data_IF_680879204181
#
_entry.id   IF_680879204181
#
_cell.length_a   1.000
_cell.length_b   1.000
_cell.length_c   1.000
_cell.angle_alpha   90.00
_cell.angle_beta   90.00
_cell.angle_gamma   90.00
#
_symmetry.space_group_name_H-M   'P 1'
#
loop_
_entity.id
_entity.type
_entity.pdbx_description
1 polymer ?
#
# COMPACT_ATOMS: atom_id res chain seq x y z
N UNK A 1 19.84 54.64 -27.57
CA UNK A 1 18.51 54.69 -28.22
C UNK A 1 18.39 53.82 -29.53
N UNK A 2 17.96 52.26 -29.80
CA UNK A 2 18.01 51.36 -30.76
C UNK A 2 16.76 51.28 -30.94
N UNK A 3 15.87 51.35 -31.55
CA UNK A 3 14.57 50.58 -31.48
C UNK A 3 14.77 49.72 -32.38
N UNK A 4 14.15 47.80 -32.08
CA UNK A 4 14.22 46.79 -32.89
C UNK A 4 12.77 46.89 -33.32
N UNK A 5 12.55 46.22 -34.57
CA UNK A 5 11.58 46.30 -35.29
C UNK A 5 10.73 45.12 -35.49
N UNK A 6 9.23 44.71 -35.00
CA UNK A 6 9.39 43.62 -35.19
C UNK A 6 8.06 42.97 -36.15
N UNK A 7 9.12 42.44 -37.18
CA UNK A 7 8.55 42.10 -38.52
C UNK A 7 7.24 41.03 -38.56
N UNK A 8 5.87 41.28 -38.23
CA UNK A 8 5.13 40.44 -38.23
C UNK A 8 4.94 39.50 -39.67
N UNK A 9 4.86 38.32 -40.47
CA UNK A 9 4.72 37.90 -41.83
C UNK A 9 3.75 37.09 -41.62
N UNK A 10 2.29 37.98 -42.50
CA UNK A 10 1.22 36.99 -42.44
C UNK A 10 1.23 36.54 -43.87
N UNK A 11 0.99 34.94 -44.14
CA UNK A 11 1.04 34.49 -45.26
C UNK A 11 -0.98 34.17 -45.21
N UNK A 12 -0.96 34.82 -46.58
CA UNK A 12 -2.11 34.42 -46.97
C UNK A 12 -2.13 33.12 -47.76
N UNK A 13 -2.99 32.55 -47.54
CA UNK A 13 -3.57 30.83 -48.13
C UNK A 13 -4.60 31.14 -49.16
N UNK A 14 -4.63 31.26 -50.39
CA UNK A 14 -5.42 31.17 -51.13
C UNK A 14 -6.35 29.76 -51.52
N UNK A 15 -7.66 30.25 -51.47
CA UNK A 15 -8.25 28.74 -51.84
C UNK A 15 -8.71 28.83 -53.43
N UNK A 16 -8.65 27.52 -53.91
CA UNK A 16 -8.82 27.00 -55.28
C UNK A 16 -10.12 26.13 -55.04
N UNK A 17 -10.99 26.35 -55.53
CA UNK A 17 -12.51 25.10 -55.17
C UNK A 17 -12.34 24.66 -56.45
N UNK A 18 -12.05 23.41 -56.49
CA UNK A 18 -12.32 22.39 -57.63
C UNK A 18 -13.00 21.28 -56.99
N UNK A 19 -14.71 21.69 -57.95
CA UNK A 19 -15.68 20.88 -58.12
C UNK A 19 -15.56 19.33 -58.61
N UNK A 20 -15.79 18.01 -58.28
CA UNK A 20 -16.01 17.52 -59.28
C UNK A 20 -16.80 16.45 -58.46
N UNK A 21 -18.06 15.97 -58.99
CA UNK A 21 -19.20 14.58 -58.90
C UNK A 21 -18.95 13.68 -58.30
N UNK A 22 -20.07 13.47 -57.51
CA UNK A 22 -20.37 11.87 -56.97
C UNK A 22 -19.96 10.58 -57.27
N UNK A 23 -19.25 9.79 -56.42
CA UNK A 23 -19.21 8.58 -56.42
C UNK A 23 -19.79 8.20 -54.84
N UNK A 24 -20.86 7.46 -54.82
CA UNK A 24 -20.86 6.70 -53.50
C UNK A 24 -20.23 6.22 -53.19
N UNK A 25 -18.82 5.91 -52.28
CA UNK A 25 -18.38 4.78 -51.25
C UNK A 25 -19.02 4.90 -49.79
N UNK A 26 -18.97 3.57 -49.66
CA UNK A 26 -19.99 3.39 -48.05
C UNK A 26 -18.34 3.31 -47.04
N UNK A 27 -18.39 4.95 -47.03
CA UNK A 27 -17.29 4.85 -45.28
C UNK A 27 -17.67 4.21 -44.35
N UNK A 28 -17.60 2.88 -43.93
CA UNK A 28 -16.98 2.52 -42.45
C UNK A 28 -16.31 2.93 -41.71
N UNK A 29 -17.03 4.39 -41.17
CA UNK A 29 -16.32 4.64 -39.80
C UNK A 29 -15.84 3.21 -38.64
N UNK A 30 -14.62 2.70 -38.89
CA UNK A 30 -13.88 2.26 -38.00
C UNK A 30 -13.76 3.02 -36.56
N UNK A 31 -14.79 3.29 -35.61
CA UNK A 31 -14.96 4.10 -34.52
C UNK A 31 -13.83 3.30 -33.34
N UNK A 32 -12.72 3.34 -33.78
CA UNK A 32 -11.38 2.81 -33.12
C UNK A 32 -11.96 3.80 -31.11
N UNK A 33 -13.36 3.06 -30.96
CA UNK A 33 -13.17 3.78 -29.38
C UNK A 33 -12.10 2.83 -28.79
N UNK A 34 -10.84 3.96 -28.40
CA UNK A 34 -9.84 4.25 -27.32
C UNK A 34 -10.58 3.94 -25.95
N UNK A 35 -11.50 2.93 -25.43
CA UNK A 35 -11.19 3.02 -24.04
C UNK A 35 -10.03 3.26 -23.27
N UNK A 36 -9.75 4.18 -22.94
CA UNK A 36 -8.91 5.08 -22.09
C UNK A 36 -9.87 4.06 -20.89
N UNK A 37 -9.31 2.90 -20.16
CA UNK A 37 -10.00 2.45 -18.84
C UNK A 37 -9.31 3.23 -17.47
N UNK A 38 -9.65 4.25 -17.80
CA UNK A 38 -9.28 4.98 -16.13
C UNK A 38 -9.49 4.20 -15.17
N UNK A 39 -8.37 3.51 -14.41
CA UNK A 39 -8.63 2.65 -13.32
C UNK A 39 -9.19 3.63 -12.22
N UNK A 40 -10.22 3.71 -11.73
CA UNK A 40 -11.43 4.22 -11.07
C UNK A 40 -10.40 4.08 -9.32
N UNK A 41 -10.16 4.64 -8.34
CA UNK A 41 -9.70 4.81 -6.79
C UNK A 41 -10.57 3.86 -6.20
N UNK A 42 -9.68 3.37 -5.59
CA UNK A 42 -10.83 1.67 -4.94
C UNK A 42 -9.48 1.67 -3.62
N UNK A 43 -10.21 1.78 -2.11
CA UNK A 43 -9.95 1.07 -1.00
C UNK A 43 -10.09 -0.44 -0.71
N UNK A 44 -9.40 -1.33 -0.67
CA UNK A 44 -9.48 -2.44 -0.19
C UNK A 44 -9.14 -3.29 1.01
N UNK A 45 -10.20 -3.16 1.73
CA UNK A 45 -9.84 -4.08 3.42
C UNK A 45 -10.31 -5.45 3.36
N UNK A 46 -9.02 -6.32 3.71
CA UNK A 46 -9.05 -7.76 4.10
C UNK A 46 -8.60 -8.24 5.60
N UNK A 47 -9.40 -9.76 5.54
CA UNK A 47 -9.15 -9.46 6.98
C UNK A 47 -9.63 -11.56 6.83
N UNK A 48 -10.41 -11.83 8.49
CA UNK A 48 -10.10 -13.14 8.59
C UNK A 48 -10.95 -13.54 7.57
N UNK A 49 -11.45 -15.30 7.60
CA UNK A 49 -11.92 -15.96 6.97
C UNK A 49 -12.29 -15.98 5.35
N UNK A 50 -11.33 -14.87 4.58
CA UNK A 50 -11.11 -14.92 3.05
C UNK A 50 -11.55 -13.18 2.71
N UNK A 51 -11.92 -12.80 4.23
CA UNK A 51 -12.73 -11.16 3.62
C UNK A 51 -11.99 -10.49 3.09
N UNK A 52 -13.07 -9.73 1.86
CA UNK A 52 -12.85 -8.59 1.38
C UNK A 52 -13.55 -8.00 1.21
N UNK A 53 -13.83 -6.66 1.53
CA UNK A 53 -15.09 -5.49 0.97
C UNK A 53 -13.89 -4.41 0.63
N UNK A 54 -14.39 -3.74 -0.64
CA UNK A 54 -14.28 -2.58 -1.86
C UNK A 54 -14.79 -1.34 -1.02
N UNK A 55 -13.60 -0.40 -1.87
CA UNK A 55 -14.97 1.23 -1.17
C UNK A 55 -14.46 1.72 -2.45
N UNK A 56 -14.83 2.76 -2.79
CA UNK A 56 -14.49 4.09 -4.09
C UNK A 56 -14.27 5.48 -3.16
N UNK A 57 -14.64 5.46 -2.11
CA UNK A 57 -15.30 7.00 -1.18
C UNK A 57 -14.78 6.24 0.10
N UNK A 58 -14.29 5.30 1.03
CA UNK A 58 -14.08 5.03 1.91
C UNK A 58 -14.67 4.96 3.16
N UNK A 59 -16.13 5.51 2.59
CA UNK A 59 -17.30 5.27 3.18
C UNK A 59 -18.17 4.43 3.15
N UNK A 60 -18.60 3.88 2.20
CA UNK A 60 -19.60 2.64 1.33
C UNK A 60 -18.94 1.34 1.41
N UNK A 61 -18.91 0.40 1.83
CA UNK A 61 -18.27 -0.59 1.28
C UNK A 61 -19.05 -1.63 1.08
N UNK A 62 -18.44 -2.56 0.26
CA UNK A 62 -19.38 -3.42 -0.51
C UNK A 62 -18.51 -4.84 -0.52
N UNK A 63 -18.97 -5.95 -0.07
CA UNK A 63 -18.39 -7.43 -0.09
C UNK A 63 -17.76 -8.27 -1.44
N UNK A 64 -17.07 -8.70 -1.23
CA UNK A 64 -16.21 -9.60 -2.87
C UNK A 64 -15.97 -10.88 -2.32
N UNK A 65 -15.87 -11.86 -2.86
CA UNK A 65 -16.09 -13.40 -2.90
C UNK A 65 -14.78 -13.28 -3.64
N UNK A 66 -13.64 -13.96 -2.48
CA UNK A 66 -11.92 -14.14 -2.59
C UNK A 66 -11.75 -15.40 -3.01
N UNK A 67 -12.88 -16.23 -2.90
CA UNK A 67 -12.42 -17.73 -3.18
C UNK A 67 -12.10 -18.47 -2.10
N UNK A 68 -11.78 -18.17 -0.89
CA UNK A 68 -11.36 -18.67 -0.17
C UNK A 68 -11.86 -18.31 1.29
N UNK A 69 -11.23 -19.66 2.47
CA UNK A 69 -11.21 -18.57 3.81
C UNK A 69 -10.08 -18.87 4.60
N UNK A 70 -8.82 -18.47 3.74
CA UNK A 70 -8.10 -18.32 4.54
C UNK A 70 -7.65 -17.06 5.26
N UNK A 71 -7.26 -16.66 6.17
CA UNK A 71 -7.57 -15.09 6.57
C UNK A 71 -6.22 -13.78 5.50
N UNK A 72 -6.50 -13.26 5.03
CA UNK A 72 -6.27 -12.54 3.79
C UNK A 72 -5.27 -10.88 5.21
N UNK A 73 -3.94 -11.06 4.90
CA UNK A 73 -3.06 -10.35 6.05
C UNK A 73 -2.46 -9.10 5.15
N UNK A 74 -1.87 -8.93 4.39
CA UNK A 74 -1.47 -8.31 2.72
C UNK A 74 -2.09 -7.64 2.17
N UNK A 75 -1.68 -6.60 1.27
CA UNK A 75 -2.33 -6.07 0.08
C UNK A 75 -1.90 -4.94 -0.34
N UNK A 76 -1.47 -4.99 -1.96
CA UNK A 76 -1.12 -3.68 -2.54
C UNK A 76 -1.64 -3.82 -4.13
N UNK A 77 -1.44 -2.37 -4.73
CA UNK A 77 -1.61 -2.62 -5.74
C UNK A 77 -0.51 -1.78 -6.86
N UNK A 78 -0.20 -2.20 -7.94
CA UNK A 78 0.80 -2.03 -8.51
C UNK A 78 0.82 -2.50 -10.22
N UNK A 79 0.93 -2.29 -11.11
CA UNK A 79 1.37 -2.73 -12.23
C UNK A 79 0.18 -3.41 -13.09
N UNK A 80 -0.97 -2.40 -12.70
CA UNK A 80 -2.65 -1.97 -13.03
C UNK A 80 -3.28 -3.57 -11.96
N UNK A 81 -2.39 -4.40 -11.50
CA UNK A 81 -3.20 -5.51 -10.62
C UNK A 81 -3.19 -5.03 -9.32
N UNK A 82 -4.30 -5.69 -8.45
CA UNK A 82 -4.44 -5.56 -7.10
C UNK A 82 -3.85 -7.40 -6.36
N UNK A 83 -2.71 -7.77 -5.85
CA UNK A 83 -2.44 -8.34 -4.91
C UNK A 83 -2.72 -8.62 -3.33
N UNK A 84 -3.40 -9.40 -2.89
CA UNK A 84 -3.54 -9.97 -2.14
C UNK A 84 -3.19 -11.04 -1.37
N UNK A 85 -2.22 -11.42 -0.41
CA UNK A 85 -1.64 -12.33 0.41
C UNK A 85 -2.08 -12.64 1.95
N UNK A 86 -1.86 -14.23 2.06
CA UNK A 86 -2.63 -14.63 3.46
C UNK A 86 -1.50 -16.10 3.81
N UNK A 87 -2.73 -16.31 4.65
CA UNK A 87 -2.24 -17.57 4.93
C UNK A 87 -2.25 -18.76 4.14
N UNK A 88 -1.28 -19.76 4.87
CA UNK A 88 -1.17 -21.34 4.02
C UNK A 88 -0.47 -20.74 1.91
N UNK A 89 0.32 -19.98 2.27
CA UNK A 89 1.02 -18.87 1.12
C UNK A 89 -0.24 -18.26 0.18
N UNK A 90 -1.28 -18.10 0.57
CA UNK A 90 -2.33 -17.71 -0.23
C UNK A 90 -1.78 -16.23 -0.72
N UNK A 91 -1.89 -16.26 -2.15
CA UNK A 91 -2.25 -15.35 -2.94
C UNK A 91 -3.65 -15.02 -3.91
N UNK A 92 -3.98 -14.00 -3.73
CA UNK A 92 -5.22 -13.19 -4.77
C UNK A 92 -4.43 -12.38 -5.51
N UNK A 93 -5.46 -12.48 -6.93
CA UNK A 93 -5.04 -10.99 -8.14
C UNK A 93 -6.21 -10.83 -8.20
N UNK A 94 -6.55 -9.53 -8.41
CA UNK A 94 -7.40 -8.84 -9.13
C UNK A 94 -7.27 -7.49 -10.33
N UNK A 95 -7.78 -7.19 -11.05
CA UNK A 95 -7.15 -6.01 -12.18
C UNK A 95 -8.39 -4.57 -11.65
N UNK A 96 -9.71 -5.63 -11.10
CA UNK A 96 -11.06 -4.59 -10.94
C UNK A 96 -11.33 -4.21 -9.08
N UNK A 97 -10.83 -5.12 -8.45
CA UNK A 97 -11.11 -5.46 -7.05
C UNK A 97 -12.41 -6.20 -7.11
N UNK A 98 -12.87 -6.67 -8.08
CA UNK A 98 -14.30 -7.46 -7.86
C UNK A 98 -14.23 -9.17 -8.36
N UNK A 99 -13.73 -9.59 -8.93
CA UNK A 99 -13.16 -10.63 -9.60
C UNK A 99 -11.34 -11.05 -9.13
N UNK A 100 -11.49 -12.38 -7.87
CA UNK A 100 -9.81 -12.25 -7.28
C UNK A 100 -9.95 -13.99 -8.03
N UNK A 101 -8.55 -14.18 -8.54
CA UNK A 101 -8.14 -15.34 -8.87
C UNK A 101 -7.13 -15.39 -8.02
N UNK A 102 -6.92 -16.68 -7.65
CA UNK A 102 -5.65 -17.95 -6.75
C UNK A 102 -4.48 -17.63 -7.82
N UNK A 103 -3.39 -17.37 -7.15
CA UNK A 103 -1.82 -17.65 -7.56
C UNK A 103 -1.45 -18.13 -6.82
N UNK A 104 -0.21 -19.52 -7.79
CA UNK A 104 0.66 -20.37 -6.87
C UNK A 104 1.65 -19.80 -6.53
N UNK A 105 1.97 -19.72 -4.93
CA UNK A 105 3.43 -18.89 -4.45
C UNK A 105 4.28 -20.03 -4.26
N UNK A 106 4.13 -21.27 -4.19
CA UNK A 106 5.64 -22.14 -4.22
C UNK A 106 5.53 -22.36 -2.61
N UNK A 107 4.59 -21.87 -1.52
CA UNK A 107 4.89 -21.92 -0.15
C UNK A 107 4.02 -22.23 0.25
N UNK A 108 3.84 -22.80 1.83
CA UNK A 108 2.48 -23.13 2.36
C UNK A 108 2.71 -22.04 4.06
N UNK A 109 4.23 -21.32 3.58
CA UNK A 109 4.00 -20.28 5.10
C UNK A 109 3.22 -18.89 4.95
N UNK A 110 2.40 -18.57 5.94
CA UNK A 110 1.74 -17.24 5.98
C UNK A 110 2.80 -16.45 5.48
N UNK A 111 1.83 -15.64 4.36
CA UNK A 111 2.63 -14.09 3.81
C UNK A 111 1.59 -13.05 4.46
N UNK A 112 2.54 -12.59 5.20
CA UNK A 112 2.14 -11.42 6.25
C UNK A 112 1.71 -9.86 5.95
N UNK A 113 3.09 -9.29 4.55
CA UNK A 113 2.56 -8.22 3.91
C UNK A 113 3.13 -8.69 2.31
N UNK A 114 2.20 -7.53 1.49
CA UNK A 114 3.14 -7.17 -0.06
C UNK A 114 3.38 -5.72 0.05
N UNK A 115 4.20 -5.52 -1.30
CA UNK A 115 4.05 -4.14 -1.62
C UNK A 115 4.28 -4.20 -2.97
N UNK A 116 4.26 -3.24 -3.85
CA UNK A 116 4.60 -3.17 -5.09
C UNK A 116 5.68 -1.43 -5.38
N UNK A 117 7.06 -1.85 -5.31
CA UNK A 117 7.94 -0.76 -4.82
C UNK A 117 8.99 -1.02 -6.37
N UNK A 118 9.42 -0.05 -6.84
CA UNK A 118 10.37 -0.47 -8.05
C UNK A 118 10.27 -1.42 -8.81
N UNK A 119 9.18 -1.54 -9.48
CA UNK A 119 8.42 -2.08 -10.15
C UNK A 119 8.62 -3.70 -10.05
N UNK A 120 8.26 -4.00 -8.77
CA UNK A 120 8.41 -5.40 -8.19
C UNK A 120 7.36 -5.53 -7.08
N UNK A 121 6.77 -6.79 -7.18
CA UNK A 121 5.73 -6.88 -6.28
C UNK A 121 6.94 -7.55 -5.18
N UNK A 122 6.70 -7.53 -3.75
CA UNK A 122 8.01 -8.25 -2.97
C UNK A 122 6.50 -8.84 -1.58
N UNK A 123 6.01 -9.92 -1.89
CA UNK A 123 5.80 -10.84 -0.68
C UNK A 123 6.73 -11.29 0.42
N UNK A 124 6.24 -11.01 1.92
CA UNK A 124 7.40 -11.55 3.10
C UNK A 124 6.46 -11.95 4.13
N UNK A 125 6.66 -12.75 4.96
CA UNK A 125 6.30 -13.75 5.94
C UNK A 125 7.18 -14.67 6.46
N UNK A 126 6.54 -15.79 7.16
CA UNK A 126 7.04 -16.32 8.38
C UNK A 126 8.44 -17.27 7.60
N UNK A 127 9.07 -18.07 8.90
CA UNK A 127 10.15 -18.16 8.62
C UNK A 127 11.50 -17.78 7.22
N UNK A 128 10.95 -16.16 7.52
CA UNK A 128 12.53 -15.30 6.70
C UNK A 128 11.85 -15.45 4.95
N UNK A 129 10.61 -16.09 4.81
CA UNK A 129 9.70 -16.30 3.13
C UNK A 129 9.66 -14.53 3.01
N UNK A 130 10.36 -14.31 1.46
CA UNK A 130 10.63 -13.48 0.49
C UNK A 130 10.05 -14.12 -0.69
N UNK A 131 9.42 -13.42 -1.40
CA UNK A 131 8.67 -13.93 -3.00
C UNK A 131 8.90 -12.90 -3.26
N UNK A 132 9.02 -12.68 -4.84
CA UNK A 132 9.24 -11.49 -5.96
C UNK A 132 8.21 -11.76 -6.96
N UNK A 133 7.89 -10.96 -7.74
CA UNK A 133 7.34 -10.86 -9.24
C UNK A 133 7.22 -9.31 -9.48
N UNK A 134 7.41 -9.07 -10.49
CA UNK A 134 6.70 -8.37 -11.24
C UNK A 134 5.65 -7.84 -11.85
N UNK A 135 4.50 -8.79 -11.95
CA UNK A 135 3.23 -8.71 -12.67
C UNK A 135 1.98 -9.46 -11.83
N UNK A 136 2.63 -9.75 -10.28
CA UNK A 136 1.79 -10.51 -9.31
C UNK A 136 1.22 -11.96 -9.45
N UNK A 137 1.41 -12.21 -11.08
CA UNK A 137 1.22 -13.78 -11.33
C UNK A 137 2.07 -14.72 -11.39
N UNK A 138 3.69 -14.47 -11.58
CA UNK A 138 4.45 -15.57 -11.26
C UNK A 138 5.20 -15.49 -10.59
N UNK A 139 5.70 -16.10 -9.44
CA UNK A 139 6.34 -15.48 -7.98
C UNK A 139 7.54 -16.70 -7.77
N UNK A 140 8.71 -15.60 -7.70
CA UNK A 140 10.00 -16.23 -7.37
C UNK A 140 10.47 -15.84 -5.98
N UNK A 141 11.12 -17.45 -5.28
CA UNK A 141 11.07 -17.21 -3.92
C UNK A 141 12.77 -16.39 -3.91
N UNK A 142 13.23 -15.65 -2.57
CA UNK A 142 14.41 -15.01 -2.69
C UNK A 142 14.77 -15.47 -0.91
N UNK A 143 16.42 -15.42 -0.90
CA UNK A 143 17.10 -15.93 0.45
C UNK A 143 17.08 -14.56 1.20
N UNK A 144 16.33 -14.38 2.29
CA UNK A 144 16.28 -13.75 2.94
C UNK A 144 17.64 -13.53 4.13
N UNK A 145 18.61 -14.42 4.01
CA UNK A 145 19.42 -14.47 5.22
C UNK A 145 19.27 -14.76 6.45
N UNK A 146 18.11 -14.96 7.15
CA UNK A 146 17.02 -15.30 8.57
C UNK A 146 15.61 -16.19 8.50
N UNK A 147 15.39 -16.95 9.74
CA UNK A 147 14.97 -17.94 9.60
C UNK A 147 13.54 -17.26 10.50
N UNK A 148 13.64 -15.84 10.56
CA UNK A 148 12.48 -15.29 11.60
C UNK A 148 10.94 -14.82 10.79
N UNK A 149 10.40 -14.52 11.32
CA UNK A 149 9.22 -14.16 10.69
C UNK A 149 9.04 -12.65 10.12
N UNK A 150 8.90 -12.42 8.86
CA UNK A 150 8.58 -11.32 8.47
C UNK A 150 7.12 -10.64 8.30
N UNK A 151 7.41 -9.10 8.59
CA UNK A 151 6.12 -8.20 8.88
C UNK A 151 5.68 -7.12 7.78
N UNK A 152 7.05 -6.20 7.79
CA UNK A 152 6.55 -5.21 6.91
C UNK A 152 8.00 -5.32 5.90
N UNK A 153 7.56 -4.63 5.04
CA UNK A 153 8.72 -4.65 3.43
C UNK A 153 8.15 -3.30 3.20
N UNK A 154 9.30 -2.36 2.71
CA UNK A 154 9.32 -1.26 1.83
C UNK A 154 10.35 -1.16 1.27
N UNK A 155 10.41 -0.10 -0.23
CA UNK A 155 11.07 0.39 -0.83
C UNK A 155 11.45 1.93 -0.68
N UNK A 156 12.60 2.54 -0.73
CA UNK A 156 12.51 3.89 -0.25
C UNK A 156 14.61 4.20 -0.78
N UNK A 157 15.16 5.15 -0.88
CA UNK A 157 16.47 5.91 -1.04
C UNK A 157 16.81 4.35 -1.56
N UNK A 158 16.66 3.96 -2.78
CA UNK A 158 17.45 2.84 -3.64
C UNK A 158 17.70 1.54 -2.67
N UNK A 159 16.92 1.46 -1.99
CA UNK A 159 17.48 0.53 -0.44
C UNK A 159 16.43 -0.30 -0.26
N UNK A 160 15.53 -1.90 -0.65
CA UNK A 160 14.94 -2.61 0.41
C UNK A 160 14.79 -2.55 1.91
N UNK A 161 13.78 -2.60 2.60
CA UNK A 161 14.12 -2.36 4.12
C UNK A 161 13.03 -3.61 4.30
N UNK A 162 13.30 -5.02 4.95
CA UNK A 162 12.18 -5.42 6.13
C UNK A 162 12.44 -5.75 6.85
N UNK A 163 11.23 -5.95 7.72
CA UNK A 163 11.54 -6.70 9.54
C UNK A 163 10.83 -6.41 10.20
N UNK A 164 10.43 -7.46 10.89
CA UNK A 164 9.90 -9.18 11.70
C UNK A 164 10.39 -8.85 13.21
N UNK A 165 10.29 -10.07 13.42
CA UNK A 165 10.41 -10.23 14.67
C UNK A 165 11.65 -10.41 15.60
N UNK A 166 11.71 -10.12 17.13
CA UNK A 166 12.83 -10.19 17.95
C UNK A 166 14.17 -9.05 17.23
N UNK A 167 13.02 -7.89 16.82
CA UNK A 167 13.91 -6.22 16.62
C UNK A 167 14.43 -6.92 14.84
N UNK A 168 14.36 -7.83 14.10
CA UNK A 168 14.46 -8.19 13.13
C UNK A 168 14.44 -6.88 12.15
N UNK A 169 16.02 -6.37 11.30
CA UNK A 169 15.57 -5.54 10.54
C UNK A 169 16.60 -6.01 9.36
N UNK A 170 16.52 -6.71 7.83
CA UNK A 170 17.02 -6.87 6.71
C UNK A 170 17.16 -5.32 5.93
N UNK A 171 18.00 -5.37 4.89
CA UNK A 171 18.53 -4.80 4.06
C UNK A 171 19.00 -5.09 2.70
N UNK A 172 17.97 -4.33 1.32
CA UNK A 172 19.17 -5.09 0.45
C UNK A 172 18.85 -3.83 -0.86
N UNK A 173 19.91 -3.80 -1.66
CA UNK A 173 19.95 -3.08 -2.61
C UNK A 173 19.26 -3.93 -3.88
N UNK A 174 19.12 -4.50 -4.34
CA UNK A 174 18.81 -5.37 -5.38
C UNK A 174 17.11 -6.21 -5.20
N UNK A 175 16.95 -6.61 -3.73
CA UNK A 175 15.57 -7.18 -3.76
C UNK A 175 16.33 -8.57 -3.72
N UNK A 176 17.14 -9.29 -3.57
CA UNK A 176 17.79 -10.34 -3.99
C UNK A 176 18.46 -10.86 -2.82
N UNK A 177 20.17 -10.19 -2.46
CA UNK A 177 20.60 -10.33 -1.66
C UNK A 177 20.69 -9.43 -0.57
N UNK A 178 20.16 -10.35 0.86
CA UNK A 178 20.02 -9.77 1.96
C UNK A 178 21.08 -9.25 2.71
N UNK A 179 21.21 -8.09 3.72
CA UNK A 179 22.55 -7.94 4.76
C UNK A 179 21.64 -7.76 6.10
N UNK A 180 22.00 -8.22 7.15
CA UNK A 180 20.98 -8.31 8.55
C UNK A 180 21.48 -6.99 8.92
N UNK A 181 20.46 -6.25 9.65
CA UNK A 181 20.66 -4.78 10.29
C UNK A 181 19.95 -5.20 11.61
N UNK A 182 19.80 -6.06 12.12
CA UNK A 182 19.20 -6.56 13.46
C UNK A 182 19.24 -5.68 14.20
N UNK A 183 20.82 -5.70 14.71
CA UNK A 183 22.02 -4.94 15.46
C UNK A 183 21.67 -3.50 15.55
N UNK A 184 21.19 -2.79 14.40
CA UNK A 184 21.08 -1.81 14.50
C UNK A 184 19.55 -1.08 14.69
N UNK A 185 18.89 -1.99 14.91
CA UNK A 185 17.27 -1.85 15.47
C UNK A 185 17.58 -1.36 17.13
N UNK A 186 18.49 -1.40 17.69
CA UNK A 186 18.66 -0.96 19.53
C UNK A 186 17.44 -1.89 20.02
N UNK A 187 16.23 -2.80 19.70
CA UNK A 187 15.53 -3.11 20.65
C UNK A 187 14.97 -5.05 20.20
N UNK A 188 14.97 -5.46 20.94
CA UNK A 188 14.28 -7.27 20.62
C UNK A 188 12.92 -7.23 20.18
N UNK A 189 12.38 -6.05 20.67
CA UNK A 189 10.62 -6.04 19.72
C UNK A 189 10.38 -6.13 18.89
N UNK A 190 9.02 -6.60 18.31
CA UNK A 190 8.67 -7.41 17.32
C UNK A 190 8.51 -5.87 16.50
N UNK A 191 8.76 -5.67 15.18
CA UNK A 191 8.39 -4.78 14.20
C UNK A 191 7.26 -5.81 13.75
N UNK A 192 6.38 -4.43 13.14
CA UNK A 192 5.21 -5.27 12.42
C UNK A 192 4.66 -4.12 11.10
N UNK A 193 5.64 -3.79 10.91
CA UNK A 193 5.38 -2.63 9.61
C UNK A 193 6.64 -1.58 9.37
N UNK A 194 6.82 -1.51 8.14
CA UNK A 194 7.84 -0.53 7.76
C UNK A 194 7.42 0.39 6.75
N UNK A 195 7.50 1.84 6.76
CA UNK A 195 7.54 2.58 5.65
C UNK A 195 8.49 3.16 5.28
N UNK A 196 8.23 3.87 3.95
CA UNK A 196 9.66 4.89 3.53
C UNK A 196 8.28 6.06 2.60
N UNK A 197 8.58 7.15 3.54
CA UNK A 197 7.60 8.56 2.90
C UNK A 197 8.50 9.41 3.69
N UNK A 198 8.35 10.64 2.64
CA UNK A 198 9.02 11.92 3.04
C UNK A 198 10.15 11.48 3.51
N UNK A 199 10.94 11.16 2.37
CA UNK A 199 12.35 10.85 2.77
C UNK A 199 12.92 9.97 4.12
N UNK A 200 12.15 9.12 4.81
CA UNK A 200 12.23 8.46 6.18
C UNK A 200 12.01 7.32 5.91
N UNK A 201 12.37 6.21 5.96
CA UNK A 201 11.80 5.36 6.72
C UNK A 201 11.67 4.90 8.47
N UNK A 202 10.33 4.51 8.57
CA UNK A 202 9.38 5.06 9.53
C UNK A 202 8.78 2.55 9.54
N UNK A 203 9.50 2.19 10.87
CA UNK A 203 9.20 1.01 11.80
C UNK A 203 8.41 1.32 12.65
N UNK A 204 7.44 0.48 13.00
CA UNK A 204 6.23 0.43 14.12
C UNK A 204 6.55 -1.11 14.80
N UNK A 205 5.95 -0.93 15.58
CA UNK A 205 6.33 -2.02 16.29
C UNK A 205 5.63 -2.61 17.73
N UNK A 206 5.84 -3.40 18.53
CA UNK A 206 5.15 -3.95 19.61
C UNK A 206 5.73 -2.85 20.74
N UNK A 207 4.42 -2.90 22.07
CA UNK A 207 5.28 -2.00 22.95
C UNK A 207 5.52 -0.60 22.48
N UNK A 208 4.84 -0.15 21.75
CA UNK A 208 4.87 1.28 21.32
C UNK A 208 6.13 1.82 20.41
N UNK A 209 7.18 0.72 19.93
CA UNK A 209 8.19 0.77 18.83
C UNK A 209 7.88 1.65 17.95
N UNK A 210 8.63 2.70 17.39
CA UNK A 210 8.80 3.46 16.73
C UNK A 210 10.57 3.62 16.45
N UNK A 211 10.76 2.98 14.86
CA UNK A 211 12.26 3.69 14.78
C UNK A 211 12.24 4.62 13.49
N UNK A 212 13.23 5.68 13.20
CA UNK A 212 13.14 5.96 12.06
C UNK A 212 15.01 5.71 11.42
N UNK A 213 15.09 5.94 10.30
CA UNK A 213 16.18 6.09 9.57
C UNK A 213 16.22 7.03 7.98
N UNK A 214 17.13 7.02 7.73
CA UNK A 214 17.00 7.80 6.62
C UNK A 214 17.72 7.14 5.56
N UNK A 215 18.45 5.94 5.92
CA UNK A 215 19.11 5.04 4.81
C UNK A 215 19.12 3.59 5.32
N UNK A 216 17.93 3.16 5.65
CA UNK A 216 17.59 1.74 5.96
C UNK A 216 18.49 0.87 7.08
N UNK A 217 19.64 1.57 7.41
CA UNK A 217 20.57 0.38 7.68
C UNK A 217 21.17 1.21 9.57
N UNK A 218 20.46 2.28 9.39
CA UNK A 218 20.97 3.11 10.66
C UNK A 218 19.83 3.44 11.70
N UNK A 219 19.65 3.60 12.53
CA UNK A 219 18.18 3.01 12.70
C UNK A 219 17.99 4.28 14.17
N UNK A 220 17.43 4.96 14.31
CA UNK A 220 16.82 6.12 15.95
C UNK A 220 15.70 5.27 16.47
N UNK A 221 15.88 5.57 17.90
CA UNK A 221 14.64 5.58 18.63
C UNK A 221 13.62 6.79 19.03
N UNK A 222 12.42 6.89 18.66
CA UNK A 222 11.42 7.57 18.77
C UNK A 222 10.31 7.16 20.13
N UNK A 223 10.24 8.29 20.74
CA UNK A 223 8.93 8.29 21.83
C UNK A 223 7.76 8.32 21.32
N UNK A 224 6.78 7.00 21.57
CA UNK A 224 6.03 7.21 21.02
C UNK A 224 4.43 7.86 21.43
N UNK A 225 4.61 7.60 23.11
CA UNK A 225 4.07 8.13 24.14
C UNK A 225 3.15 6.85 24.36
N UNK A 226 3.46 5.85 23.81
CA UNK A 226 2.35 4.21 24.52
C UNK A 226 3.45 3.44 24.76
N UNK A 227 2.78 2.29 25.04
CA UNK A 227 2.81 1.15 25.59
C UNK A 227 2.29 0.13 23.96
N UNK A 228 1.13 0.63 24.12
CA UNK A 228 0.29 -0.47 22.79
C UNK A 228 1.23 -0.85 21.51
N UNK A 229 0.38 -2.15 20.79
CA UNK A 229 1.29 -2.49 19.91
C UNK A 229 0.78 -1.49 19.07
N UNK A 230 1.59 -1.24 17.85
CA UNK A 230 1.65 -0.53 16.34
C UNK A 230 1.58 -0.92 14.80
N UNK A 231 0.26 -2.04 14.77
CA UNK A 231 0.47 -2.84 14.05
C UNK A 231 0.27 -2.46 12.20
N UNK A 232 -0.12 -1.19 12.32
CA UNK A 232 0.01 -0.34 10.63
C UNK A 232 0.62 1.13 10.95
N UNK A 233 0.95 1.12 9.82
CA UNK A 233 1.50 2.92 9.46
C UNK A 233 0.92 3.09 7.92
N UNK A 234 0.67 4.72 7.29
CA UNK A 234 0.96 5.45 6.60
C UNK A 234 1.02 6.27 6.54
N UNK A 235 1.53 7.34 5.53
CA UNK A 235 1.33 8.80 5.45
C UNK A 235 0.70 9.21 4.09
N UNK A 236 -0.01 10.19 4.53
CA UNK A 236 -0.82 10.85 3.65
C UNK A 236 -1.22 12.75 4.01
N UNK A 237 -0.92 13.23 2.98
CA UNK A 237 -1.58 14.94 3.17
C UNK A 237 -0.39 15.60 4.39
N UNK A 238 0.62 15.26 4.59
CA UNK A 238 1.82 15.62 4.95
C UNK A 238 1.89 15.54 6.34
N UNK A 239 1.00 14.03 6.66
CA UNK A 239 1.19 13.43 8.50
C UNK A 239 1.41 12.05 8.27
N UNK A 240 2.30 11.22 9.07
CA UNK A 240 2.34 10.18 9.48
C UNK A 240 1.46 9.69 10.43
N UNK A 241 0.82 8.44 10.12
CA UNK A 241 -0.43 8.07 11.06
C UNK A 241 0.10 6.72 11.61
N UNK A 242 0.06 6.42 12.58
CA UNK A 242 -0.19 5.00 13.05
C UNK A 242 -1.14 4.67 13.73
N UNK A 243 -1.82 3.03 13.64
CA UNK A 243 -2.80 2.44 14.63
C UNK A 243 -2.15 1.20 15.34
N UNK A 244 -2.98 1.05 16.42
CA UNK A 244 -2.58 0.24 17.29
C UNK A 244 -4.02 -0.51 18.07
N UNK A 245 -3.47 -1.04 18.87
CA UNK A 245 -4.44 -1.30 20.30
C UNK A 245 -4.90 -0.89 20.86
N UNK A 246 -6.34 -1.14 21.56
CA UNK A 246 -7.12 -0.67 22.77
C UNK A 246 -7.67 0.91 22.02
N UNK A 247 -7.76 0.96 20.57
CA UNK A 247 -7.85 2.03 19.39
C UNK A 247 -6.97 3.25 19.33
N UNK A 248 -5.59 2.39 19.63
CA UNK A 248 -4.60 3.87 19.32
C UNK A 248 -4.38 4.50 18.26
N UNK A 249 -4.08 5.57 17.60
CA UNK A 249 -3.98 6.45 17.10
C UNK A 249 -3.04 7.52 16.94
N UNK A 250 -1.87 7.68 16.38
CA UNK A 250 -0.73 8.62 16.69
C UNK A 250 -0.21 9.24 15.24
N UNK A 251 -0.81 10.54 15.58
CA UNK A 251 -0.13 11.15 13.98
C UNK A 251 1.43 12.20 14.25
N UNK A 252 2.39 12.57 13.29
CA UNK A 252 3.69 13.27 13.66
C UNK A 252 3.63 14.25 12.00
N UNK A 253 4.12 14.53 11.83
CA UNK A 253 4.46 16.00 10.97
C UNK A 253 5.69 15.48 10.28
N UNK A 254 6.72 14.94 11.30
CA UNK A 254 8.05 14.79 10.88
C UNK A 254 8.91 13.51 11.18
N UNK A 255 7.73 12.18 11.52
CA UNK A 255 8.11 10.78 11.53
C UNK A 255 8.94 10.84 13.25
N UNK A 256 9.31 12.26 14.02
CA UNK A 256 10.20 11.99 15.42
C UNK A 256 9.31 12.48 16.67
N UNK A 257 8.29 13.43 16.47
CA UNK A 257 7.23 13.91 17.54
C UNK A 257 5.81 13.09 16.81
N UNK A 258 5.54 12.04 18.20
CA UNK A 258 4.17 11.43 18.02
C UNK A 258 2.82 12.06 19.03
N UNK A 259 1.87 12.90 18.42
CA UNK A 259 0.71 12.79 19.08
C UNK A 259 -0.44 12.22 19.04
N UNK A 260 -0.76 11.57 20.16
CA UNK A 260 -1.96 11.02 20.21
C UNK A 260 -4.09 11.66 19.75
N UNK A 261 -4.36 10.49 18.84
CA UNK A 261 -5.83 11.08 18.61
C UNK A 261 -6.87 10.28 19.15
N UNK A 262 -7.78 11.05 19.34
CA UNK A 262 -9.18 9.96 19.72
C UNK A 262 -9.47 9.22 18.78
N UNK A 263 -9.79 7.93 18.76
CA UNK A 263 -10.20 7.35 17.46
C UNK A 263 -11.81 7.03 17.87
N UNK A 264 -12.40 7.16 18.86
CA UNK A 264 -13.89 6.78 19.48
C UNK A 264 -13.83 5.20 19.34
N UNK A 265 -13.36 4.30 19.77
CA UNK A 265 -13.27 3.11 19.89
C UNK A 265 -12.01 2.25 20.67
N UNK A 266 -12.41 1.16 21.31
CA UNK A 266 -10.99 0.80 21.93
C UNK A 266 -11.41 -0.66 21.63
N UNK A 267 -11.25 -0.87 20.30
CA UNK A 267 -11.01 -2.14 19.19
C UNK A 267 -10.05 -2.09 18.86
N UNK A 268 -8.86 -3.05 18.46
CA UNK A 268 -7.28 -2.51 17.76
C UNK A 268 -7.88 -2.58 16.63
N UNK A 269 -7.25 -1.28 16.09
CA UNK A 269 -6.89 -1.19 14.97
C UNK A 269 -5.69 -2.07 14.46
N UNK A 270 -5.73 -2.24 12.97
CA UNK A 270 -4.95 -3.05 12.72
C UNK A 270 -3.74 -2.60 11.53
N UNK A 271 -4.23 -2.09 10.66
CA UNK A 271 -4.19 -1.37 9.22
C UNK A 271 -4.82 0.15 9.31
N UNK A 272 -3.89 1.05 8.57
CA UNK A 272 -4.23 2.47 7.92
C UNK A 272 -3.71 2.67 6.86
N UNK A 273 -4.81 3.33 5.53
CA UNK A 273 -4.03 4.12 4.32
C UNK A 273 -4.57 5.11 4.50
N UNK A 274 -4.09 5.68 3.08
CA UNK A 274 -4.50 7.12 2.83
C UNK A 274 -4.74 7.16 1.37
N UNK A 275 -5.81 7.38 0.52
CA UNK A 275 -6.14 7.60 -0.55
C UNK A 275 -7.24 8.58 -0.54
N UNK A 276 -7.59 8.91 -2.01
CA UNK A 276 -8.47 9.87 -2.74
C UNK A 276 -9.08 10.91 -1.48
N UNK A 277 -7.72 11.79 -0.71
CA UNK A 277 -7.96 12.93 0.37
C UNK A 277 -8.68 11.74 1.16
N UNK A 278 -8.37 10.92 2.01
CA UNK A 278 -8.91 9.98 3.10
C UNK A 278 -7.82 9.30 3.43
N UNK A 279 -7.89 9.52 4.91
CA UNK A 279 -7.47 7.69 5.87
C UNK A 279 -8.66 7.11 6.24
N UNK A 280 -7.79 5.88 5.58
CA UNK A 280 -8.74 4.90 6.09
C UNK A 280 -8.47 3.94 7.05
N UNK A 281 -8.50 2.99 8.47
CA UNK A 281 -8.32 2.70 8.85
C UNK A 281 -9.27 1.49 9.53
N UNK A 282 -8.63 0.28 9.71
CA UNK A 282 -9.42 -1.06 9.99
C UNK A 282 -9.03 -1.33 10.80
N UNK A 283 -9.77 -2.77 11.29
CA UNK A 283 -9.38 -3.14 12.62
C UNK A 283 -10.30 -4.70 13.26
N UNK A 284 -10.21 -4.79 14.24
CA UNK A 284 -11.05 -5.97 15.03
C UNK A 284 -12.65 -5.50 14.87
N UNK A 285 -13.93 -6.79 14.92
CA UNK A 285 -14.96 -6.60 15.19
C UNK A 285 -15.78 -5.69 13.94
N UNK A 286 -15.10 -6.25 13.07
CA UNK A 286 -15.52 -5.07 11.42
C UNK A 286 -15.19 -3.45 11.72
N UNK A 287 -14.33 -2.98 12.79
CA UNK A 287 -14.28 -1.47 12.51
C UNK A 287 -13.41 -1.25 11.24
N UNK A 288 -14.33 -0.08 10.90
CA UNK A 288 -14.12 0.91 9.89
C UNK A 288 -13.60 2.63 10.50
N UNK A 289 -12.77 3.04 10.20
CA UNK A 289 -12.69 4.59 10.86
C UNK A 289 -12.42 5.00 9.52
N UNK A 290 -12.69 6.89 8.56
CA UNK A 290 -12.63 7.36 8.11
C UNK A 290 -11.76 8.93 8.51
N UNK A 291 -10.82 9.62 8.27
CA UNK A 291 -10.58 10.60 8.56
C UNK A 291 -9.91 11.46 7.31
N UNK A 292 -10.48 12.97 6.97
CA UNK A 292 -9.96 14.03 6.28
C UNK A 292 -8.33 14.68 6.35
N UNK A 293 -8.11 14.33 7.79
CA UNK A 293 -7.07 15.33 8.45
C UNK A 293 -6.47 14.18 9.37
N UNK A 294 -6.69 13.64 9.96
CA UNK A 294 -6.16 12.52 10.63
C UNK A 294 -6.16 12.61 12.50
N UNK A 295 -7.34 13.53 12.54
CA UNK A 295 -7.61 13.89 13.74
C UNK A 295 -8.64 13.61 14.31
N UNK A 296 -9.71 14.38 13.71
CA UNK A 296 -10.97 13.45 13.71
C UNK A 296 -11.38 12.31 12.72
N UNK A 297 -11.69 11.50 13.87
CA UNK A 297 -12.03 10.28 12.90
C UNK A 297 -13.64 9.92 13.42
N UNK A 298 -14.42 9.23 12.50
CA UNK A 298 -15.66 8.76 11.79
C UNK A 298 -16.01 7.23 11.75
N UNK A 299 -16.56 6.72 12.81
CA UNK A 299 -16.86 5.17 12.30
C UNK A 299 -17.82 5.19 11.30
N UNK A 300 -17.98 3.80 10.52
CA UNK A 300 -18.10 3.63 9.17
C UNK A 300 -18.77 2.11 9.66
N UNK A 301 -19.57 1.90 8.57
CA UNK A 301 -20.51 0.46 8.60
C UNK A 301 -19.52 -0.61 7.64
N UNK A 302 -19.25 -1.65 8.42
CA UNK A 302 -18.90 -2.53 7.36
C UNK A 302 -19.57 -3.54 6.70
N UNK A 303 -20.83 -3.50 7.67
CA UNK A 303 -21.19 -4.73 7.28
C UNK A 303 -21.11 -6.59 7.74
N UNK A 304 -19.98 -6.41 8.73
CA UNK A 304 -19.07 -7.27 8.87
C UNK A 304 -18.62 -7.64 10.32
N UNK A 305 -18.68 -8.25 11.16
CA UNK A 305 -18.39 -8.10 12.68
C UNK A 305 -16.56 -9.33 12.51
N UNK A 306 -15.78 -9.53 11.21
CA UNK A 306 -15.17 -10.26 11.03
C UNK A 306 -14.01 -9.03 11.12
N UNK A 307 -12.54 -9.45 11.68
CA UNK A 307 -11.41 -8.84 11.96
C UNK A 307 -11.05 -8.19 10.23
N UNK A 308 -10.65 -7.29 10.22
CA UNK A 308 -9.38 -6.73 9.60
C UNK A 308 -8.61 -6.62 9.65
N UNK A 309 -7.41 -7.18 8.54
CA UNK A 309 -6.18 -6.93 8.85
C UNK A 309 -5.16 -5.99 8.32
N UNK A 310 -5.67 -5.80 6.79
CA UNK A 310 -5.20 -4.99 6.37
C UNK A 310 -6.30 -4.11 5.44
N UNK A 311 -5.93 -2.81 5.52
CA UNK A 311 -6.62 -1.96 4.04
C UNK A 311 -5.69 -1.36 3.54
N UNK A 312 -5.62 -1.34 1.84
CA UNK A 312 -4.94 -0.29 1.08
C UNK A 312 -5.36 0.30 -0.15
N UNK A 313 -4.87 0.75 -0.99
CA UNK A 313 -5.67 1.89 -2.25
C UNK A 313 -5.15 1.97 -3.32
N UNK A 314 -5.51 1.51 -4.14
CA UNK A 314 -5.13 1.61 -5.74
C UNK A 314 -5.73 2.58 -5.98
N UNK A 315 -5.02 3.79 -6.77
CA UNK A 315 -5.23 4.86 -7.50
C UNK A 315 -5.53 4.37 -9.35
#
# INVERSE_FOLDING_TARGET
MNKVLYIILISLFSFTVISCSEDKEESTTDTTTTTTTTSSPLFVAVGDNGTILTSSDGTTWTSRTSGTTEYLRGGAYGNSTLVVVGASGTILTSSDGTTWTSRTSGTSNLLGNVTYRNSTFMAIGNSGTILTSSDGTGWTTRTSGTTKNLWGVTYGNSTWVANGDNGTIISSSDGTSWDNRTSASGTTEEFNEVIYENSTFVAFGNSGTIRTSSDGTTWDNRTSGTSNNLPGGTYGNSIFVTVGNSGTILTSSDGTTWTSRTSGTSNKLRGVTYGNVTFVAVGNSGTILTSSDATTWTSRTSGTSLNFRRVFYKE
#
